data_IF_768845778354
#
_entry.id   IF_768845778354
#
_cell.length_a   1.000
_cell.length_b   1.000
_cell.length_c   1.000
_cell.angle_alpha   90.00
_cell.angle_beta   90.00
_cell.angle_gamma   90.00
#
_symmetry.space_group_name_H-M   'P 1'
#
loop_
_entity.id
_entity.type
_entity.pdbx_description
1 polymer ?
#
# COMPACT_ATOMS: atom_id res chain seq x y z
N UNK A 1 -6.28 51.60 -20.43
CA UNK A 1 -7.10 50.48 -19.31
C UNK A 1 -7.42 49.62 -20.27
N UNK A 2 -7.08 48.28 -21.00
CA UNK A 2 -7.74 47.54 -21.29
C UNK A 2 -8.15 45.97 -20.31
N UNK A 3 -9.56 45.49 -20.24
CA UNK A 3 -9.51 44.86 -19.14
C UNK A 3 -9.80 43.02 -20.27
N UNK A 4 -8.82 42.70 -19.76
CA UNK A 4 -8.77 40.66 -20.01
C UNK A 4 -10.29 40.42 -19.67
N UNK A 5 -10.67 39.37 -20.38
CA UNK A 5 -11.59 38.83 -20.38
C UNK A 5 -11.40 37.37 -19.51
N UNK A 6 -11.53 36.94 -18.40
CA UNK A 6 -11.41 35.44 -17.50
C UNK A 6 -12.35 34.60 -17.48
N UNK A 7 -11.65 34.02 -18.69
CA UNK A 7 -11.60 32.25 -18.88
C UNK A 7 -12.48 31.59 -17.51
N UNK A 8 -13.52 31.40 -17.72
CA UNK A 8 -13.82 30.41 -16.49
C UNK A 8 -13.48 28.92 -16.10
N UNK A 9 -13.74 28.68 -15.02
CA UNK A 9 -12.60 27.64 -14.53
C UNK A 9 -13.43 25.90 -15.13
N UNK A 10 -14.52 26.15 -15.53
CA UNK A 10 -15.34 24.88 -16.34
C UNK A 10 -14.53 24.12 -17.55
N UNK A 11 -13.23 24.72 -18.10
CA UNK A 11 -13.56 24.07 -19.78
C UNK A 11 -12.18 23.32 -19.32
N UNK A 12 -11.74 23.05 -18.37
CA UNK A 12 -10.25 21.95 -18.25
C UNK A 12 -10.69 20.19 -18.34
N UNK A 13 -11.18 19.94 -19.71
CA UNK A 13 -11.13 19.15 -20.21
C UNK A 13 -9.72 17.77 -19.67
N UNK A 14 -10.15 16.96 -18.19
CA UNK A 14 -9.23 16.17 -18.17
C UNK A 14 -9.03 14.64 -19.11
N UNK A 15 -7.95 15.24 -19.60
CA UNK A 15 -8.08 14.03 -20.63
C UNK A 15 -7.54 12.61 -19.60
N UNK A 16 -8.39 11.48 -20.23
CA UNK A 16 -8.80 10.48 -19.25
C UNK A 16 -8.17 9.49 -19.63
N UNK A 17 -6.56 8.88 -18.97
CA UNK A 17 -5.44 8.15 -19.48
C UNK A 17 -6.68 6.64 -19.10
N UNK A 18 -6.39 5.66 -20.17
CA UNK A 18 -6.93 4.52 -20.07
C UNK A 18 -6.41 3.57 -18.93
N UNK A 19 -5.12 3.76 -18.42
CA UNK A 19 -3.97 3.32 -17.87
C UNK A 19 -4.90 3.52 -16.48
N UNK A 20 -5.65 4.11 -15.74
CA UNK A 20 -5.93 4.67 -14.50
C UNK A 20 -7.37 4.02 -14.40
N UNK A 21 -7.56 3.38 -14.87
CA UNK A 21 -8.97 2.79 -14.60
C UNK A 21 -8.58 1.21 -13.49
N UNK A 22 -7.69 0.28 -13.84
CA UNK A 22 -7.10 -0.58 -13.30
C UNK A 22 -6.37 -0.59 -11.67
N UNK A 23 -5.74 0.41 -11.55
CA UNK A 23 -5.27 0.68 -10.40
C UNK A 23 -5.90 1.44 -8.81
N UNK A 24 -5.60 0.40 -7.91
CA UNK A 24 -6.18 0.52 -6.81
C UNK A 24 -5.65 1.80 -5.96
N UNK A 25 -4.91 2.60 -6.39
CA UNK A 25 -3.57 3.57 -5.77
C UNK A 25 -5.07 4.89 -5.48
N UNK A 26 -5.90 5.13 -6.23
CA UNK A 26 -6.73 6.38 -6.16
C UNK A 26 -7.70 5.93 -5.59
N UNK A 27 -8.36 4.62 -4.88
CA UNK A 27 -9.26 4.10 -4.57
C UNK A 27 -9.32 3.78 -2.66
N UNK A 28 -9.79 3.74 -1.96
CA UNK A 28 -10.09 3.66 -0.75
C UNK A 28 -10.71 2.32 -0.53
N UNK A 29 -9.93 1.30 -0.17
CA UNK A 29 -9.68 -0.27 0.06
C UNK A 29 -9.78 -0.44 1.51
N UNK A 30 -10.91 -1.77 1.68
CA UNK A 30 -10.66 -1.74 3.26
C UNK A 30 -10.88 -3.65 2.98
N UNK A 31 -9.34 -4.02 3.75
CA UNK A 31 -9.20 -5.42 3.55
C UNK A 31 -9.03 -6.09 5.26
N UNK A 32 -9.87 -7.33 5.36
CA UNK A 32 -9.98 -7.44 6.41
C UNK A 32 -9.16 -8.27 6.71
N UNK A 33 -8.28 -7.91 8.18
CA UNK A 33 -7.32 -8.77 8.65
C UNK A 33 -7.81 -9.31 9.85
N UNK A 34 -7.68 -11.05 10.16
CA UNK A 34 -7.36 -11.62 11.56
C UNK A 34 -6.76 -11.44 12.96
N UNK A 35 -5.37 -10.71 12.15
CA UNK A 35 -4.47 -10.79 13.20
C UNK A 35 -4.22 -9.94 14.22
N UNK A 36 -4.22 -10.65 15.50
CA UNK A 36 -4.38 -9.27 16.55
C UNK A 36 -2.93 -8.64 16.76
N UNK A 37 -2.85 -7.14 16.42
CA UNK A 37 -1.78 -6.20 17.19
C UNK A 37 -0.13 -6.91 16.54
N UNK A 38 0.40 -5.69 15.76
CA UNK A 38 1.85 -5.74 16.23
C UNK A 38 2.25 -4.37 14.77
N UNK A 39 3.21 -4.44 14.04
CA UNK A 39 3.58 -3.24 13.41
C UNK A 39 3.32 -3.40 11.64
N UNK A 40 3.51 -2.37 11.37
CA UNK A 40 2.86 -2.87 9.65
C UNK A 40 3.76 -1.63 9.02
N UNK A 41 3.87 -1.75 7.91
CA UNK A 41 4.47 -0.84 6.57
C UNK A 41 4.31 -1.07 5.39
N UNK A 42 4.18 -0.31 4.28
CA UNK A 42 4.61 -0.47 2.83
C UNK A 42 5.86 -0.52 2.20
N UNK A 43 5.75 -1.68 1.32
CA UNK A 43 6.69 -1.82 0.47
C UNK A 43 6.94 0.09 -0.45
N UNK A 44 8.61 0.00 -1.18
CA UNK A 44 8.94 1.20 -1.45
C UNK A 44 8.19 1.13 -3.19
N UNK A 45 7.59 0.39 -3.67
CA UNK A 45 6.78 -0.15 -5.00
C UNK A 45 4.88 -0.04 -4.32
N UNK A 46 5.05 0.33 -3.36
CA UNK A 46 3.50 0.80 -2.63
C UNK A 46 2.63 -0.66 -3.54
N UNK A 47 3.20 -1.54 -3.73
CA UNK A 47 2.29 -2.66 -3.99
C UNK A 47 1.91 -3.50 -2.57
N UNK A 48 2.24 -3.25 -1.70
CA UNK A 48 2.48 -4.75 -0.83
C UNK A 48 2.80 -3.81 0.42
N UNK A 49 1.76 -4.84 1.46
CA UNK A 49 1.57 -4.11 3.13
C UNK A 49 2.48 -5.16 3.84
N UNK A 50 3.53 -5.48 4.20
CA UNK A 50 3.68 -5.83 5.70
C UNK A 50 2.63 -6.18 6.96
N UNK A 51 2.12 -7.18 7.78
CA UNK A 51 1.91 -6.80 8.88
C UNK A 51 2.18 -7.63 9.66
N UNK A 52 3.75 -7.20 10.56
CA UNK A 52 3.97 -7.96 11.29
C UNK A 52 3.22 -8.12 12.69
N UNK A 53 2.91 -9.64 13.52
CA UNK A 53 2.58 -10.11 13.98
C UNK A 53 2.96 -11.45 15.22
N UNK A 54 2.54 -11.29 15.93
CA UNK A 54 3.24 -12.69 16.91
C UNK A 54 3.59 -14.05 16.45
N UNK A 55 2.63 -13.95 15.99
CA UNK A 55 2.44 -15.05 14.94
C UNK A 55 2.80 -15.41 13.69
N UNK A 56 3.23 -14.43 13.08
CA UNK A 56 3.92 -14.46 12.08
C UNK A 56 3.96 -13.31 10.76
N UNK A 57 4.60 -12.94 9.80
CA UNK A 57 4.42 -11.88 8.86
C UNK A 57 3.84 -12.43 7.65
N UNK A 58 2.50 -10.96 7.41
CA UNK A 58 1.65 -11.03 6.69
C UNK A 58 1.76 -10.19 5.40
N UNK A 59 1.75 -10.66 4.32
CA UNK A 59 2.23 -9.58 2.80
C UNK A 59 0.67 -9.11 2.56
N UNK A 60 0.18 -8.28 2.04
CA UNK A 60 -1.15 -7.87 1.58
C UNK A 60 -1.02 -7.20 0.32
N UNK A 61 -1.38 -8.06 -0.78
CA UNK A 61 -1.42 -7.04 -2.06
C UNK A 61 -2.57 -6.36 -2.49
N UNK A 62 -2.11 -5.11 -2.74
CA UNK A 62 -2.92 -3.69 -2.56
C UNK A 62 -3.95 -3.91 -3.65
N UNK A 63 -3.11 -4.23 -4.74
CA UNK A 63 -3.51 -4.41 -6.43
C UNK A 63 -4.51 -5.80 -6.35
N UNK A 64 -4.76 -6.69 -5.56
CA UNK A 64 -5.42 -7.90 -5.48
C UNK A 64 -6.29 -8.24 -4.01
N UNK A 65 -7.32 -7.23 -4.29
CA UNK A 65 -8.24 -7.14 -2.87
C UNK A 65 -8.90 -8.32 -2.67
N UNK A 66 -8.98 -9.07 -3.46
CA UNK A 66 -9.81 -10.34 -2.94
C UNK A 66 -8.64 -11.81 -2.57
N UNK A 67 -7.66 -11.63 -2.91
CA UNK A 67 -6.55 -12.66 -2.54
C UNK A 67 -6.11 -12.51 -1.24
N UNK A 68 -6.33 -13.69 -0.15
CA UNK A 68 -5.96 -13.78 1.13
C UNK A 68 -4.44 -13.09 1.64
N UNK A 69 -3.99 -12.48 2.78
CA UNK A 69 -2.47 -12.38 2.68
C UNK A 69 -1.86 -13.38 2.88
N UNK A 70 -0.69 -13.65 2.04
CA UNK A 70 0.20 -14.24 2.34
C UNK A 70 1.28 -14.55 3.31
N UNK A 71 1.45 -15.80 4.32
CA UNK A 71 1.69 -15.76 5.79
C UNK A 71 3.05 -16.48 5.73
N UNK A 72 3.91 -15.69 6.36
CA UNK A 72 5.16 -16.21 6.79
C UNK A 72 5.47 -16.71 8.56
N UNK A 73 4.43 -17.89 9.03
CA UNK A 73 4.54 -18.13 10.34
C UNK A 73 5.98 -18.23 10.35
N UNK A 74 5.73 -17.55 11.67
CA UNK A 74 7.13 -17.73 12.57
C UNK A 74 6.36 -17.53 14.30
N UNK A 75 6.56 -17.97 15.12
CA UNK A 75 6.73 -17.62 16.47
C UNK A 75 7.08 -16.77 17.13
N UNK A 76 6.90 -15.77 17.56
CA UNK A 76 7.81 -14.80 19.10
C UNK A 76 7.18 -14.55 20.06
N UNK A 77 8.13 -14.80 21.27
CA UNK A 77 8.11 -14.50 22.72
C UNK A 77 6.94 -13.17 22.62
N UNK A 78 7.11 -12.52 22.15
CA UNK A 78 7.35 -10.86 22.08
C UNK A 78 6.00 -10.39 21.02
N UNK A 79 6.01 -9.19 21.32
CA UNK A 79 5.00 -8.58 20.08
C UNK A 79 6.30 -7.77 19.54
N UNK A 80 5.69 -7.84 18.21
CA UNK A 80 6.77 -6.96 16.77
C UNK A 80 6.66 -5.98 17.37
N UNK A 81 7.75 -5.28 17.34
CA UNK A 81 7.89 -3.50 17.85
C UNK A 81 7.93 -3.12 16.39
N UNK A 82 8.76 -3.71 15.44
CA UNK A 82 8.85 -2.49 14.09
C UNK A 82 8.95 -3.65 13.32
N UNK A 83 8.92 -3.93 11.94
CA UNK A 83 8.72 -4.53 10.35
C UNK A 83 9.60 -3.19 9.54
N UNK A 84 10.25 -3.65 8.48
CA UNK A 84 10.47 -2.59 7.64
C UNK A 84 10.51 -3.25 6.20
N UNK A 85 10.46 -2.68 5.26
CA UNK A 85 11.09 -3.26 4.25
C UNK A 85 12.48 -2.90 3.42
N UNK A 86 13.10 -3.48 2.85
CA UNK A 86 14.79 -3.21 2.36
C UNK A 86 14.29 -1.79 1.40
N UNK A 87 15.07 -0.92 1.84
CA UNK A 87 15.11 0.52 0.82
C UNK A 87 15.68 0.72 -0.49
N UNK A 88 16.12 -0.83 -1.07
CA UNK A 88 16.91 -0.69 -1.95
C UNK A 88 16.08 -1.88 -3.16
N UNK A 89 16.04 -1.13 -4.17
CA UNK A 89 15.13 -1.31 -5.41
C UNK A 89 15.13 -2.91 -5.79
N UNK A 90 16.84 -3.56 -5.88
CA UNK A 90 17.36 -4.37 -6.21
C UNK A 90 16.72 -5.63 -5.23
N UNK A 91 16.14 -5.31 -4.24
CA UNK A 91 15.73 -6.18 -2.90
C UNK A 91 14.28 -5.61 -2.35
N UNK A 92 13.68 -5.42 -2.92
CA UNK A 92 12.11 -4.31 -2.20
C UNK A 92 11.42 -5.20 -2.10
N UNK A 93 11.91 -6.72 -1.87
CA UNK A 93 11.04 -8.02 -1.63
C UNK A 93 11.50 -8.04 -0.27
N UNK A 94 12.40 -7.88 -0.17
CA UNK A 94 12.76 -7.76 1.43
C UNK A 94 12.34 -7.31 2.77
N UNK A 95 12.25 -8.28 3.96
CA UNK A 95 11.36 -7.75 5.04
C UNK A 95 12.60 -7.72 6.35
N UNK A 96 12.45 -6.60 7.55
CA UNK A 96 13.09 -7.49 8.95
C UNK A 96 12.26 -6.78 9.61
N UNK A 97 12.34 -7.55 10.98
CA UNK A 97 11.02 -7.40 11.91
C UNK A 97 11.89 -7.66 13.00
N UNK A 98 11.44 -6.68 13.83
CA UNK A 98 12.28 -6.76 15.59
C UNK A 98 11.18 -6.67 16.72
#
# INVERSE_FOLDING_TARGET
>A
YTISPKTSPSDVVHSEDPSQEKTTFYQRITIPVKQTGGSMSISPSSRDVVLAARNGIFIIDLENQNEPPRPLYHLTKWDVADVQWNPHPARDEWVAST
#
